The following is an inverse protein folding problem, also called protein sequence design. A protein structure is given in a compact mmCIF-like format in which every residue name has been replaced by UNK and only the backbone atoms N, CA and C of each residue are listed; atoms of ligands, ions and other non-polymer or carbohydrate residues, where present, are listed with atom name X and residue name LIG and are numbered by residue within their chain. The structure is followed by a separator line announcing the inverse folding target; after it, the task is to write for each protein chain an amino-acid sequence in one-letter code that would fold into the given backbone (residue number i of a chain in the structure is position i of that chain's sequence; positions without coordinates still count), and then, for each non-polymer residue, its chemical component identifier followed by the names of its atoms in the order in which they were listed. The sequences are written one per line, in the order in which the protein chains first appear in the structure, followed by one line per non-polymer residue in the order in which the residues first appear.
data_IF_655952387300
#
_entry.id   IF_655952387300
#
_cell.length_a   1.000
_cell.length_b   1.000
_cell.length_c   1.000
_cell.angle_alpha   90.00
_cell.angle_beta   90.00
_cell.angle_gamma   90.00
#
_symmetry.space_group_name_H-M   'P 1'
#
loop_
_entity.id
_entity.type
_entity.pdbx_description
1 polymer ?
#
# COMPACT_ATOMS: atom_id res chain seq x y z
N UNK A 1 19.77 -34.11 -4.70
CA UNK A 1 18.22 -34.16 -3.69
C UNK A 1 18.53 -33.93 -2.51
N UNK A 2 19.72 -34.48 -1.72
CA UNK A 2 19.96 -34.09 0.04
C UNK A 2 19.78 -32.22 0.07
N UNK A 3 20.18 -31.66 -0.63
CA UNK A 3 20.58 -29.87 -0.48
C UNK A 3 19.18 -29.82 -0.16
N UNK A 4 18.45 -30.09 -1.54
CA UNK A 4 16.47 -29.76 -1.40
C UNK A 4 15.84 -30.38 0.08
N UNK A 5 16.32 -31.54 0.20
CA UNK A 5 15.68 -31.82 1.95
C UNK A 5 15.73 -31.27 2.96
N UNK A 6 17.45 -30.65 2.90
CA UNK A 6 17.91 -29.91 4.11
C UNK A 6 17.79 -28.49 3.72
N UNK A 7 16.82 -27.57 3.48
CA UNK A 7 16.23 -26.65 3.03
C UNK A 7 15.13 -26.87 3.48
N UNK A 8 14.20 -27.57 2.40
CA UNK A 8 12.79 -27.73 3.30
C UNK A 8 12.62 -28.12 4.93
N UNK A 9 13.62 -28.88 5.31
CA UNK A 9 14.05 -28.84 7.29
C UNK A 9 14.21 -27.25 7.77
N UNK A 10 14.91 -26.41 6.84
CA UNK A 10 15.12 -25.33 7.50
C UNK A 10 14.11 -24.33 7.74
N UNK A 11 13.31 -24.63 8.65
CA UNK A 11 11.87 -23.36 9.04
C UNK A 11 11.63 -23.04 8.17
N UNK A 12 10.46 -23.38 8.10
CA UNK A 12 8.95 -22.93 7.53
C UNK A 12 9.26 -21.38 7.49
N UNK A 13 10.12 -20.35 7.68
CA UNK A 13 9.74 -19.17 8.06
C UNK A 13 11.10 -18.26 7.09
N UNK A 14 11.83 -18.93 6.21
CA UNK A 14 13.38 -18.46 6.13
C UNK A 14 12.89 -17.30 4.65
N UNK A 15 11.45 -18.27 4.14
CA UNK A 15 10.99 -16.80 2.55
C UNK A 15 10.73 -15.73 3.21
N UNK A 16 10.11 -15.86 3.94
CA UNK A 16 9.39 -14.93 4.67
C UNK A 16 10.37 -13.66 5.52
N UNK A 17 11.06 -14.19 6.52
CA UNK A 17 12.02 -13.27 7.17
C UNK A 17 13.69 -12.63 6.14
N UNK A 18 13.87 -13.33 4.81
CA UNK A 18 14.33 -12.59 3.80
C UNK A 18 13.22 -11.59 3.24
N UNK A 19 12.16 -11.43 3.13
CA UNK A 19 11.10 -10.76 2.67
C UNK A 19 11.31 -8.98 3.60
N UNK A 20 10.80 -9.90 4.57
CA UNK A 20 10.72 -8.57 5.24
C UNK A 20 12.22 -8.16 6.01
N UNK A 21 13.27 -8.36 5.84
CA UNK A 21 14.57 -7.77 6.26
C UNK A 21 15.07 -7.30 4.58
N UNK A 22 14.41 -7.82 3.45
CA UNK A 22 15.59 -7.23 2.05
C UNK A 22 14.22 -5.60 2.71
N UNK A 23 12.86 -6.20 2.78
CA UNK A 23 11.80 -4.84 2.46
C UNK A 23 12.05 -3.69 3.63
N UNK A 24 12.61 -3.69 4.57
CA UNK A 24 13.31 -2.96 5.96
C UNK A 24 14.59 -2.44 5.21
N UNK A 25 15.59 -3.27 5.12
CA UNK A 25 16.59 -2.73 3.90
C UNK A 25 16.75 -1.90 3.07
N UNK A 26 15.81 -2.36 2.23
CA UNK A 26 15.60 -1.56 0.90
C UNK A 26 14.89 0.02 1.04
N UNK A 27 13.65 0.22 1.86
CA UNK A 27 13.34 1.25 2.60
C UNK A 27 14.19 1.86 3.50
N UNK A 28 14.99 1.67 4.16
CA UNK A 28 15.64 2.73 4.98
C UNK A 28 17.07 3.07 4.69
N UNK A 29 17.21 2.82 3.52
CA UNK A 29 18.72 2.87 2.43
C UNK A 29 18.75 2.63 1.03
N UNK A 30 17.63 2.27 1.02
CA UNK A 30 17.44 1.69 -0.96
C UNK A 30 18.00 0.62 -1.26
N UNK A 31 17.54 0.02 -2.49
CA UNK A 31 18.05 -0.83 -3.05
C UNK A 31 19.85 -0.52 -3.57
N UNK A 32 20.14 0.06 -4.41
CA UNK A 32 21.65 -0.13 -4.68
C UNK A 32 22.71 -0.39 -3.24
N UNK A 33 22.19 0.57 -2.13
CA UNK A 33 23.49 0.75 -1.12
C UNK A 33 23.16 -1.07 -0.30
N UNK A 34 21.98 -1.90 -0.51
CA UNK A 34 21.92 -2.75 0.25
C UNK A 34 22.23 -4.27 -0.43
N UNK A 35 23.27 -4.75 0.23
CA UNK A 35 23.67 -5.82 -0.35
C UNK A 35 23.17 -7.35 0.05
N UNK A 36 23.52 -8.29 -1.00
CA UNK A 36 23.03 -9.69 -0.44
C UNK A 36 23.57 -10.20 1.19
N UNK A 37 24.59 -10.31 1.23
CA UNK A 37 25.62 -10.78 2.13
C UNK A 37 24.47 -9.90 3.40
N UNK A 38 24.28 -8.60 3.47
CA UNK A 38 23.53 -7.49 4.53
C UNK A 38 22.33 -7.99 4.75
N UNK A 39 21.53 -8.61 3.67
CA UNK A 39 20.08 -9.42 4.10
C UNK A 39 20.13 -10.40 4.61
N UNK A 40 20.77 -10.88 4.20
CA UNK A 40 20.98 -12.75 4.69
C UNK A 40 22.03 -12.74 6.22
N UNK A 41 22.95 -12.40 6.66
CA UNK A 41 23.30 -11.60 7.91
C UNK A 41 21.96 -11.83 8.95
N UNK A 42 21.28 -10.70 8.39
CA UNK A 42 20.10 -9.84 9.32
C UNK A 42 19.11 -10.83 9.29
N UNK A 43 18.45 -11.67 8.38
CA UNK A 43 17.58 -12.54 8.09
C UNK A 43 17.79 -13.45 9.09
N UNK A 44 19.42 -14.16 9.59
CA UNK A 44 19.98 -15.68 9.69
C UNK A 44 19.47 -16.04 9.17
N UNK A 45 20.06 -16.53 7.84
CA UNK A 45 19.50 -17.40 6.85
C UNK A 45 21.30 -17.65 5.97
N UNK A 46 21.64 -18.50 5.29
CA UNK A 46 22.19 -18.44 4.53
C UNK A 46 22.36 -17.92 3.17
N UNK A 47 23.44 -17.14 2.35
CA UNK A 47 22.74 -17.37 0.82
C UNK A 47 22.65 -17.91 -0.03
N UNK A 48 22.76 -19.77 -0.14
CA UNK A 48 22.29 -20.73 -0.91
C UNK A 48 20.88 -20.54 -0.70
N UNK A 49 20.48 -20.11 0.98
CA UNK A 49 18.96 -20.39 1.17
C UNK A 49 18.12 -19.20 0.33
N UNK A 50 18.73 -17.69 0.19
CA UNK A 50 18.36 -16.62 -0.48
C UNK A 50 17.95 -16.86 -1.97
N UNK A 51 18.97 -17.47 -2.38
CA UNK A 51 19.33 -18.03 -4.11
C UNK A 51 18.40 -19.26 -4.48
N UNK A 52 18.20 -20.08 -3.52
CA UNK A 52 16.95 -21.10 -3.53
C UNK A 52 15.29 -20.41 -3.79
N UNK A 53 15.36 -19.43 -3.20
CA UNK A 53 14.07 -18.71 -2.99
C UNK A 53 14.10 -17.65 -4.34
N UNK A 54 15.17 -16.46 -4.38
CA UNK A 54 14.35 -15.80 -5.34
C UNK A 54 15.49 -15.36 -6.64
N UNK A 55 16.50 -16.22 -6.52
CA UNK A 55 17.83 -16.51 -7.44
C UNK A 55 18.43 -15.60 -7.48
N UNK A 56 18.45 -14.19 -7.12
CA UNK A 56 19.29 -13.53 -7.05
C UNK A 56 18.41 -12.05 -6.13
N UNK A 57 19.29 -10.85 -5.94
CA UNK A 57 19.16 -9.48 -5.40
C UNK A 57 17.59 -8.83 -5.77
N UNK A 58 17.77 -9.16 -7.23
CA UNK A 58 16.47 -8.80 -7.94
C UNK A 58 15.47 -9.44 -8.16
N UNK A 59 15.53 -10.75 -7.92
CA UNK A 59 14.40 -11.68 -7.45
C UNK A 59 13.62 -11.21 -6.34
N UNK A 60 14.44 -10.95 -5.35
CA UNK A 60 14.01 -11.13 -4.16
C UNK A 60 13.25 -9.35 -4.09
N UNK A 61 14.00 -8.53 -4.70
CA UNK A 61 13.22 -7.33 -4.99
C UNK A 61 11.88 -7.13 -5.59
N UNK A 62 11.71 -7.98 -6.79
CA UNK A 62 10.33 -7.98 -7.65
C UNK A 62 9.32 -9.04 -6.66
N UNK A 63 9.98 -10.09 -5.72
CA UNK A 63 9.25 -10.63 -4.85
C UNK A 63 8.52 -9.83 -3.56
N UNK A 64 9.15 -8.77 -3.57
CA UNK A 64 8.55 -7.60 -2.44
C UNK A 64 7.88 -7.36 -2.92
N UNK A 65 7.71 -6.84 -4.76
CA UNK A 65 6.40 -6.12 -5.20
C UNK A 65 5.59 -6.60 -5.53
N UNK A 66 5.53 -8.05 -5.83
CA UNK A 66 4.55 -8.90 -6.02
C UNK A 66 3.58 -8.83 -4.22
N UNK A 67 4.53 -9.14 -3.58
CA UNK A 67 3.94 -8.95 -2.12
C UNK A 67 3.30 -7.76 -2.05
N UNK A 68 3.47 -6.71 -2.29
CA UNK A 68 2.94 -5.24 -1.61
C UNK A 68 1.51 -5.44 -2.65
N UNK A 69 1.63 -5.90 -4.14
CA UNK A 69 0.80 -6.30 -4.70
C UNK A 69 -0.27 -7.23 -4.31
N UNK A 70 -0.06 -8.34 -3.45
CA UNK A 70 -1.08 -9.65 -2.78
C UNK A 70 -1.43 -8.50 -1.83
N UNK A 71 -1.17 -7.85 -0.60
CA UNK A 71 -1.58 -7.08 0.21
C UNK A 71 -2.13 -5.89 -0.39
N UNK A 72 -2.30 -4.95 -1.23
CA UNK A 72 -2.83 -4.31 -2.13
C UNK A 72 -4.26 -5.25 -2.23
N UNK A 73 -3.98 -6.01 -2.53
CA UNK A 73 -5.50 -6.65 -3.59
C UNK A 73 -6.31 -7.45 -1.88
N UNK A 74 -5.74 -7.74 -1.17
CA UNK A 74 -6.11 -8.67 0.18
C UNK A 74 -7.29 -7.04 0.50
N UNK A 75 -6.88 -6.22 0.75
CA UNK A 75 -7.15 -4.44 1.25
C UNK A 75 -8.64 -4.37 0.33
N UNK A 76 -7.94 -4.09 -1.11
CA UNK A 76 -9.53 -4.13 -1.75
C UNK A 76 -10.39 -5.00 -1.39
N UNK A 77 -9.82 -6.59 -1.48
CA UNK A 77 -11.20 -7.44 -1.77
C UNK A 77 -12.18 -6.93 -0.26
N UNK A 78 -11.49 -6.88 0.88
CA UNK A 78 -12.12 -6.09 2.06
C UNK A 78 -13.00 -5.04 2.00
N UNK A 79 -12.65 -3.82 1.93
CA UNK A 79 -13.08 -3.04 0.91
C UNK A 79 -14.64 -3.27 0.25
N UNK A 80 -14.62 -4.05 -0.46
CA UNK A 80 -15.51 -4.64 -2.03
C UNK A 80 -16.16 -5.48 -1.38
N UNK A 81 -15.99 -5.94 -0.09
CA UNK A 81 -17.31 -6.65 0.66
C UNK A 81 -18.05 -5.82 1.90
N UNK A 82 -17.62 -4.70 2.17
CA UNK A 82 -17.80 -3.63 2.91
C UNK A 82 -19.26 -3.35 2.41
N UNK A 83 -20.51 -3.30 3.58
CA UNK A 83 -21.67 -2.60 3.33
C UNK A 83 -21.59 -1.34 3.80
N UNK A 84 -22.87 -0.63 3.54
CA UNK A 84 -23.02 0.92 4.02
C UNK A 84 -23.29 1.61 3.03
N UNK A 85 -23.95 2.60 3.09
CA UNK A 85 -24.13 4.16 2.21
C UNK A 85 -22.30 4.29 1.48
N UNK A 86 -22.44 5.18 0.04
CA UNK A 86 -21.59 5.16 -0.37
C UNK A 86 -20.65 6.00 0.44
N UNK A 87 -20.74 6.94 1.55
CA UNK A 87 -19.83 7.88 2.80
C UNK A 87 -19.23 6.91 3.54
N UNK A 88 -20.25 5.67 4.00
CA UNK A 88 -19.95 4.60 4.91
C UNK A 88 -18.75 4.08 4.20
N UNK A 89 -18.72 3.89 3.19
CA UNK A 89 -17.90 2.99 2.25
C UNK A 89 -16.44 3.21 1.77
N UNK A 90 -16.94 4.73 1.52
CA UNK A 90 -15.02 5.40 1.45
C UNK A 90 -14.55 5.68 2.95
N UNK A 91 -15.26 5.84 3.78
CA UNK A 91 -14.90 5.55 5.04
C UNK A 91 -13.86 4.51 5.18
N UNK A 92 -14.36 3.25 5.27
CA UNK A 92 -14.28 2.21 5.62
C UNK A 92 -13.13 2.23 4.50
N UNK A 93 -13.13 2.25 3.29
CA UNK A 93 -11.58 2.65 2.50
C UNK A 93 -10.84 3.00 2.84
N UNK A 94 -10.71 4.18 3.43
CA UNK A 94 -10.17 5.17 4.12
C UNK A 94 -9.36 4.47 5.15
N UNK A 95 -10.23 4.32 6.35
CA UNK A 95 -9.48 3.27 7.56
C UNK A 95 -8.85 2.25 7.41
N UNK A 96 -9.42 1.00 6.16
CA UNK A 96 -8.92 0.34 5.87
C UNK A 96 -7.38 0.10 5.32
N UNK A 97 -7.05 1.20 4.13
CA UNK A 97 -5.76 1.59 3.83
C UNK A 97 -4.87 2.65 5.15
N UNK A 98 -5.19 2.91 5.88
CA UNK A 98 -4.54 3.53 6.88
C UNK A 98 -4.03 2.69 7.85
N UNK A 99 -4.56 1.74 8.32
CA UNK A 99 -4.31 0.31 9.13
C UNK A 99 -3.45 -0.48 7.86
N UNK A 100 -3.73 -0.82 7.13
CA UNK A 100 -2.79 -1.32 6.10
C UNK A 100 -1.34 -0.59 6.26
N UNK A 101 -1.25 0.39 5.89
CA UNK A 101 0.14 1.44 6.52
C UNK A 101 0.51 1.03 7.47
N UNK A 102 0.26 0.86 8.56
CA UNK A 102 0.50 0.93 9.60
C UNK A 102 0.91 -0.88 10.06
N UNK A 103 0.54 -2.18 9.23
CA UNK A 103 0.36 -3.21 9.68
C UNK A 103 1.73 -3.49 8.63
N UNK A 104 1.95 -2.70 7.49
CA UNK A 104 2.93 -3.14 6.46
C UNK A 104 3.31 -1.83 6.28
N UNK A 105 4.41 -1.11 7.39
CA UNK A 105 5.40 0.06 7.44
C UNK A 105 6.19 0.49 6.52
N UNK A 106 6.75 -0.89 6.58
CA UNK A 106 8.16 -0.50 5.96
C UNK A 106 7.97 -1.14 4.42
N UNK A 107 7.22 -1.55 4.02
CA UNK A 107 6.65 -2.17 3.00
C UNK A 107 5.86 -0.94 2.03
N UNK A 108 4.82 0.18 2.75
CA UNK A 108 4.58 1.29 2.30
C UNK A 108 5.97 1.84 2.29
N UNK A 109 7.00 2.75 3.65
CA UNK A 109 7.75 3.19 2.92
C UNK A 109 8.56 2.91 1.59
N UNK A 110 8.93 2.02 1.64
CA UNK A 110 9.79 1.53 0.19
C UNK A 110 8.85 1.69 -0.94
N UNK A 111 7.50 1.52 -1.17
CA UNK A 111 6.69 1.53 -2.22
C UNK A 111 6.44 2.99 -2.57
N UNK A 112 6.08 3.62 -1.50
CA UNK A 112 6.07 5.59 -1.91
C UNK A 112 7.41 5.99 -1.89
N UNK A 113 8.89 5.59 -1.73
CA UNK A 113 10.18 5.89 -2.40
C UNK A 113 10.58 5.57 -3.04
N UNK A 114 9.82 4.32 -4.19
CA UNK A 114 10.21 3.86 -5.11
C UNK A 114 9.23 4.88 -6.66
N UNK A 115 7.82 5.06 -5.81
CA UNK A 115 7.10 6.05 -6.65
C UNK A 115 7.29 7.56 -6.63
N UNK A 116 7.95 8.09 -5.51
CA UNK A 116 7.64 9.59 -5.46
C UNK A 116 9.15 9.81 -5.16
N UNK A 117 9.96 9.19 -5.01
CA UNK A 117 11.62 9.26 -4.40
C UNK A 117 12.60 9.57 -5.71
N UNK A 118 13.58 9.67 -5.51
CA UNK A 118 14.86 9.75 -6.25
C UNK A 118 15.41 8.49 -6.73
N UNK A 119 15.40 8.18 -8.71
CA UNK A 119 16.19 7.00 -8.48
C UNK A 119 17.01 6.49 -7.46
N UNK A 120 17.09 5.04 -7.54
CA UNK A 120 18.23 4.33 -6.34
C UNK A 120 18.55 2.99 -6.96
N UNK A 121 18.95 2.76 -8.42
CA UNK A 121 19.16 1.87 -9.15
C UNK A 121 19.31 0.88 -8.89
N UNK A 122 17.18 0.70 -8.17
CA UNK A 122 16.66 0.00 -8.16
C UNK A 122 15.80 -0.89 -9.65
N UNK A 123 15.64 -2.06 -10.10
CA UNK A 123 15.10 -2.43 -10.99
C UNK A 123 13.90 -1.97 -11.72
N UNK A 124 13.73 -1.77 -12.83
CA UNK A 124 12.31 -0.91 -13.09
C UNK A 124 10.99 -1.60 -13.14
N UNK A 125 10.14 -1.08 -12.66
CA UNK A 125 8.84 -1.72 -12.46
C UNK A 125 7.60 -0.93 -13.18
N UNK A 126 6.50 -0.75 -13.44
CA UNK A 126 5.44 -0.31 -13.89
C UNK A 126 4.31 0.12 -12.42
N UNK A 127 4.81 0.99 -11.85
CA UNK A 127 4.10 1.27 -10.97
C UNK A 127 2.47 2.30 -11.16
N UNK A 128 2.27 2.40 -12.17
CA UNK A 128 1.14 2.72 -13.28
C UNK A 128 -0.46 1.92 -13.22
N UNK A 129 0.16 1.13 -13.43
CA UNK A 129 -0.96 -0.14 -12.62
C UNK A 129 -1.43 -0.72 -11.29
N UNK A 130 -0.48 -0.05 -10.60
CA UNK A 130 -0.52 -0.43 -8.79
C UNK A 130 -1.58 0.81 -8.76
N UNK A 131 -0.99 1.92 -9.01
CA UNK A 131 -2.02 3.16 -8.84
C UNK A 131 -3.14 3.09 -9.71
N UNK A 132 -3.74 2.26 -10.77
CA UNK A 132 -4.61 2.27 -11.36
C UNK A 132 -5.83 1.35 -10.92
N UNK A 133 -5.42 0.32 -9.91
CA UNK A 133 -6.19 -0.30 -8.95
C UNK A 133 -6.80 0.41 -7.95
N UNK A 134 -6.19 1.54 -7.76
CA UNK A 134 -6.86 2.10 -6.42
C UNK A 134 -7.85 3.07 -6.80
N UNK A 135 -7.62 3.74 -8.02
CA UNK A 135 -8.47 4.59 -8.89
C UNK A 135 -9.70 3.60 -8.92
N UNK A 136 -9.78 2.51 -9.59
CA UNK A 136 -10.63 1.55 -10.66
C UNK A 136 -11.40 1.38 -9.04
N UNK A 137 -10.89 1.28 -7.97
CA UNK A 137 -11.64 0.69 -6.81
C UNK A 137 -12.63 1.62 -6.14
N UNK A 138 -12.08 3.23 -6.02
CA UNK A 138 -12.72 4.17 -5.91
C UNK A 138 -14.33 4.40 -6.71
N UNK A 139 -13.58 4.19 -8.24
CA UNK A 139 -14.87 4.66 -9.14
C UNK A 139 -16.05 3.66 -9.20
N UNK A 140 -15.52 2.20 -8.93
CA UNK A 140 -16.38 1.40 -8.58
C UNK A 140 -17.75 1.48 -7.01
N UNK A 141 -16.51 2.05 -6.13
CA UNK A 141 -17.69 2.34 -4.81
C UNK A 141 -18.69 3.64 -5.28
N UNK A 142 -17.71 4.55 -6.30
CA UNK A 142 -19.00 5.58 -6.57
C UNK A 142 -19.97 5.24 -7.70
N UNK A 143 -19.75 4.68 -8.38
CA UNK A 143 -20.48 4.31 -9.48
C UNK A 143 -21.69 2.86 -8.87
N UNK A 144 -21.37 2.66 -7.79
CA UNK A 144 -22.52 1.76 -7.41
C UNK A 144 -23.48 2.62 -6.14
N UNK A 145 -22.60 3.94 -5.49
CA UNK A 145 -23.25 4.96 -4.80
C UNK A 145 -24.09 5.87 -5.83
N UNK A 146 -23.77 5.98 -7.10
CA UNK A 146 -24.80 6.46 -8.05
C UNK A 146 -25.77 5.77 -8.12
N UNK A 147 -25.49 4.49 -8.49
CA UNK A 147 -26.86 3.56 -8.71
C UNK A 147 -27.77 3.60 -7.83
N UNK A 148 -27.23 4.01 -6.71
CA UNK A 148 -28.45 3.84 -5.26
C UNK A 148 -29.01 5.42 -5.32
N UNK A 149 -28.63 6.09 -5.94
CA UNK A 149 -28.65 7.72 -5.94
C UNK A 149 -28.54 8.31 -4.46
N UNK A 150 -27.53 7.80 -4.15
CA UNK A 150 -26.89 8.17 -2.92
C UNK A 150 -25.98 9.41 -3.24
N UNK A 151 -25.76 10.06 -4.43
CA UNK A 151 -24.53 10.85 -4.99
C UNK A 151 -25.36 11.68 -6.09
N UNK A 152 -25.19 12.66 -6.32
CA UNK A 152 -25.43 13.55 -7.21
C UNK A 152 -24.69 13.40 -8.71
N UNK A 153 -24.59 12.58 -10.37
CA UNK A 153 -24.08 12.14 -11.17
C UNK A 153 -22.86 13.57 -11.16
N UNK A 154 -21.75 13.21 -11.18
CA UNK A 154 -20.23 13.74 -10.59
C UNK A 154 -19.21 13.17 -11.74
N UNK A 155 -18.62 13.57 -12.26
CA UNK A 155 -16.93 12.80 -13.45
C UNK A 155 -16.80 11.91 -12.14
N UNK A 156 -16.54 10.67 -12.81
CA UNK A 156 -15.73 9.67 -12.08
C UNK A 156 -14.71 9.58 -11.33
N UNK A 157 -13.75 10.77 -12.25
CA UNK A 157 -12.30 10.60 -11.98
C UNK A 157 -12.47 11.59 -11.51
N UNK A 158 -12.90 12.85 -11.41
CA UNK A 158 -12.73 13.75 -10.53
C UNK A 158 -13.16 13.42 -9.03
N UNK A 159 -14.34 12.72 -8.87
CA UNK A 159 -14.53 12.18 -7.39
C UNK A 159 -13.40 11.46 -7.19
N UNK A 160 -12.89 10.29 -7.79
CA UNK A 160 -11.76 9.38 -7.53
C UNK A 160 -10.67 10.34 -6.98
N UNK A 161 -10.11 11.22 -7.63
CA UNK A 161 -9.06 12.21 -7.59
C UNK A 161 -9.49 12.58 -5.90
N UNK A 162 -10.36 13.20 -5.90
CA UNK A 162 -10.91 13.77 -4.51
C UNK A 162 -10.95 13.18 -3.70
N UNK A 163 -10.84 11.93 -3.21
CA UNK A 163 -11.01 10.73 -2.55
C UNK A 163 -9.31 10.48 -2.48
N UNK A 164 -8.71 10.09 -3.70
CA UNK A 164 -6.88 9.79 -3.02
C UNK A 164 -6.63 10.71 -3.00
N UNK A 165 -6.58 11.77 -3.43
CA UNK A 165 -5.61 13.03 -2.57
C UNK A 165 -5.83 13.60 -1.47
N UNK A 166 -7.05 12.95 -0.54
CA UNK A 166 -6.94 13.14 0.80
C UNK A 166 -6.87 12.05 1.55
N UNK A 167 -6.43 11.06 1.18
CA UNK A 167 -5.69 10.11 1.26
C UNK A 167 -4.21 10.50 1.36
N UNK A 168 -3.68 10.76 0.36
CA UNK A 168 -1.93 10.78 0.15
C UNK A 168 -1.63 11.65 1.04
N UNK A 169 -2.49 12.61 1.40
CA UNK A 169 -2.16 14.09 1.59
C UNK A 169 -1.96 13.83 2.82
N UNK A 170 -3.25 13.13 3.57
CA UNK A 170 -3.11 12.79 5.30
C UNK A 170 -1.85 12.14 5.41
N UNK A 171 -1.70 10.61 4.71
CA UNK A 171 -0.82 9.89 4.63
C UNK A 171 1.00 10.34 4.38
N UNK A 172 1.05 11.54 3.56
CA UNK A 172 2.05 12.32 3.48
C UNK A 172 2.86 12.68 4.96
N UNK A 173 1.51 13.92 4.95
CA UNK A 173 1.43 14.81 6.61
C UNK A 173 1.88 14.11 7.71
N UNK A 174 1.46 12.73 8.12
CA UNK A 174 1.70 11.94 9.33
C UNK A 174 3.04 11.80 9.12
N UNK A 175 4.00 11.62 7.94
CA UNK A 175 5.39 10.97 8.04
C UNK A 175 6.44 12.30 8.36
N UNK A 176 5.72 13.52 7.65
CA UNK A 176 6.43 14.92 7.57
C UNK A 176 5.84 15.34 8.94
N UNK A 177 4.91 15.64 9.28
CA UNK A 177 4.53 16.34 10.49
C UNK A 177 3.56 15.30 11.79
N UNK A 178 4.32 14.28 12.30
CA UNK A 178 3.57 13.41 13.34
C UNK A 178 2.92 13.78 14.21
N UNK A 179 3.32 15.29 14.82
CA UNK A 179 2.38 16.20 15.74
C UNK A 179 1.03 16.29 15.73
N UNK A 180 0.96 16.31 14.04
CA UNK A 180 -0.18 16.50 13.04
C UNK A 180 -1.07 15.62 12.98
N UNK A 181 -0.86 14.34 13.37
CA UNK A 181 -1.01 13.10 12.92
C UNK A 181 -2.06 12.85 13.79
N UNK A 182 -3.94 12.79 13.33
CA UNK A 182 -5.00 12.35 13.58
C UNK A 182 -5.61 11.52 12.68
N UNK A 183 -6.00 9.86 13.39
CA UNK A 183 -6.65 9.01 12.77
C UNK A 183 -7.65 9.44 12.42
N UNK A 184 -8.59 10.01 13.01
CA UNK A 184 -9.94 10.31 12.68
C UNK A 184 -10.06 11.93 11.52
N UNK A 185 -8.91 12.30 11.44
CA UNK A 185 -8.90 13.84 10.78
C UNK A 185 -9.68 13.35 9.06
N UNK A 186 -9.26 12.66 8.60
CA UNK A 186 -9.84 12.08 7.68
C UNK A 186 -11.22 11.76 7.34
N UNK A 187 -11.43 10.81 8.41
CA UNK A 187 -13.44 10.85 8.21
C UNK A 187 -13.84 12.15 8.58
N UNK A 188 -13.75 13.37 9.19
CA UNK A 188 -13.96 14.34 9.55
C UNK A 188 -13.97 14.92 7.88
N UNK A 189 -12.59 14.61 6.77
CA UNK A 189 -12.92 15.83 5.88
C UNK A 189 -13.54 15.01 4.84
N UNK A 190 -13.49 13.69 4.94
CA UNK A 190 -14.86 13.44 3.97
C UNK A 190 -15.66 13.30 3.98
N UNK A 191 -16.45 13.68 5.25
CA UNK A 191 -17.77 13.93 5.41
C UNK A 191 -18.06 15.92 5.61
N UNK A 192 -16.78 16.41 5.89
CA UNK A 192 -17.04 17.80 5.28
C UNK A 192 -17.42 18.23 3.65
N UNK A 193 -16.51 17.36 2.79
CA UNK A 193 -16.67 17.22 1.77
C UNK A 193 -17.87 16.69 1.05
N UNK A 194 -18.55 15.82 1.77
CA UNK A 194 -19.52 14.89 1.46
C UNK A 194 -21.21 16.32 1.98
N UNK A 195 -20.81 16.70 2.55
CA UNK A 195 -22.15 17.91 3.12
C UNK A 195 -21.69 18.70 3.04
N UNK A 196 -20.77 19.27 2.47
CA UNK A 196 -20.18 20.64 1.76
C UNK A 196 -19.91 21.53 2.81
N UNK A 197 -19.78 22.69 2.56
CA UNK A 197 -18.92 24.13 2.99
C UNK A 197 -20.28 24.88 3.68
N UNK A 198 -21.23 25.37 2.59
CA UNK A 198 -21.87 26.08 2.08
C UNK A 198 -23.39 26.01 2.89
N UNK A 199 -24.19 26.58 4.00
CA UNK A 199 -25.31 27.00 4.54
C UNK A 199 -25.94 27.62 3.08
N UNK A 200 -27.01 26.73 2.93
CA UNK A 200 -28.20 26.79 1.76
C UNK A 200 -28.83 28.52 2.57
N UNK A 201 -28.94 29.47 1.94
CA UNK A 201 -29.54 30.36 2.25
C UNK A 201 -31.14 30.03 2.47
N UNK A 202 -31.33 30.26 4.08
CA UNK A 202 -32.67 30.37 4.92
C UNK A 202 -33.64 30.95 3.70
N UNK A 203 -34.60 30.31 2.76
CA UNK A 203 -35.48 30.95 1.68
C UNK A 203 -36.30 31.48 2.91
#
# INVERSE_FOLDING_TARGET
MEIKNKINSLEPNARQRLLETATELFAAKGYASTSVREIVDRAGVSKPVLYYYFQSKEGLFYAILEWAADVQQQILNEIFAASGTLLDRIIYFYRRVFEGVEEYRNLYKLIHRLIYGPPQGAPQYDFAQYQRHMFDAVKRIFTNGLASAEVKPTDEDDFAFLVLSLIDFSLNMNQVLPEMADPQRPERLLRLAFEGLTVSPKT
#
